data_IF_365177342253
#
_entry.id   IF_365177342253
#
_cell.length_a   1.000
_cell.length_b   1.000
_cell.length_c   1.000
_cell.angle_alpha   90.00
_cell.angle_beta   90.00
_cell.angle_gamma   90.00
#
_symmetry.space_group_name_H-M   'P 1'
#
loop_
_entity.id
_entity.type
_entity.pdbx_description
1 polymer ?
#
# COMPACT_ATOMS: atom_id res chain seq x y z
N UNK A 1 8.54 15.38 49.16
CA UNK A 1 9.30 16.52 47.58
C UNK A 1 9.33 16.57 46.28
N UNK A 2 8.51 17.38 45.51
CA UNK A 2 9.12 18.35 45.37
C UNK A 2 9.46 17.96 44.06
N UNK A 3 9.41 17.91 42.57
CA UNK A 3 8.93 19.19 41.75
C UNK A 3 7.61 18.71 40.88
N UNK A 4 6.68 19.38 40.41
CA UNK A 4 6.33 20.33 40.00
C UNK A 4 7.43 21.04 38.64
N UNK A 5 6.74 21.05 37.78
CA UNK A 5 7.06 22.36 36.32
C UNK A 5 5.72 22.08 35.52
N UNK A 6 5.49 23.33 35.26
CA UNK A 6 4.14 23.63 34.08
C UNK A 6 4.29 23.23 33.02
N UNK A 7 3.50 23.29 31.99
CA UNK A 7 3.18 24.17 30.82
C UNK A 7 3.53 23.95 29.46
N UNK A 8 3.25 23.19 28.43
CA UNK A 8 2.76 24.46 27.13
C UNK A 8 1.66 23.63 26.59
N UNK A 9 0.93 24.77 26.30
CA UNK A 9 -0.22 24.62 24.87
C UNK A 9 0.83 26.15 23.82
N UNK A 10 0.61 25.24 22.65
CA UNK A 10 -0.25 25.94 21.51
C UNK A 10 0.01 25.15 19.98
N UNK A 11 -0.39 26.18 18.77
CA UNK A 11 -2.24 26.54 18.83
C UNK A 11 -2.59 26.34 17.54
N UNK A 12 -4.21 25.94 17.51
CA UNK A 12 -4.84 26.16 16.62
C UNK A 12 -4.65 26.86 15.05
N UNK A 13 -4.26 26.58 13.87
CA UNK A 13 -4.45 26.90 12.91
C UNK A 13 -5.76 27.07 12.09
N UNK A 14 -6.56 27.89 12.36
CA UNK A 14 -7.51 28.30 11.15
C UNK A 14 -6.81 29.03 10.07
N UNK A 15 -7.17 29.02 8.97
CA UNK A 15 -6.93 29.81 7.93
C UNK A 15 -8.13 29.59 7.06
N UNK A 16 -8.66 31.04 6.58
CA UNK A 16 -10.30 30.97 5.73
C UNK A 16 -9.65 31.61 4.27
N UNK A 17 -10.48 30.73 3.37
CA UNK A 17 -11.04 31.22 2.48
C UNK A 17 -10.54 32.63 1.76
N UNK A 18 -9.69 32.71 0.90
CA UNK A 18 -9.01 33.45 -0.09
C UNK A 18 -9.76 33.40 -1.45
N UNK A 19 -10.55 34.16 -1.83
CA UNK A 19 -11.07 34.86 -3.06
C UNK A 19 -10.26 34.78 -4.69
N UNK A 20 -11.03 34.10 -5.37
CA UNK A 20 -11.00 35.24 -6.57
C UNK A 20 -11.91 34.99 -7.67
N UNK A 21 -12.83 35.69 -7.67
CA UNK A 21 -13.70 36.08 -8.65
C UNK A 21 -12.71 36.64 -9.72
N UNK A 22 -12.77 35.98 -10.76
CA UNK A 22 -12.57 37.11 -12.05
C UNK A 22 -13.61 37.21 -13.32
N UNK A 23 -13.70 38.79 -13.62
CA UNK A 23 -14.67 39.19 -14.01
C UNK A 23 -14.88 38.97 -15.52
N UNK A 24 -15.64 38.35 -16.31
CA UNK A 24 -16.43 39.10 -17.52
C UNK A 24 -15.88 39.90 -17.77
N UNK A 25 -15.71 39.44 -19.68
CA UNK A 25 -15.24 40.52 -20.98
C UNK A 25 -15.82 40.04 -22.28
N UNK A 26 -16.63 40.55 -22.58
CA UNK A 26 -17.03 41.36 -23.86
C UNK A 26 -17.55 40.36 -24.97
N UNK A 27 -18.82 40.75 -25.14
CA UNK A 27 -19.86 40.05 -26.11
C UNK A 27 -19.12 40.53 -27.95
N UNK A 28 -19.20 39.32 -28.44
CA UNK A 28 -19.10 39.70 -30.01
C UNK A 28 -19.80 38.48 -31.14
N UNK A 29 -20.82 38.82 -31.67
CA UNK A 29 -21.15 38.84 -32.69
C UNK A 29 -21.90 37.13 -33.19
N UNK A 30 -22.70 37.47 -33.95
CA UNK A 30 -23.47 35.86 -34.09
C UNK A 30 -22.99 36.15 -35.84
N UNK A 31 -22.67 34.77 -36.61
CA UNK A 31 -23.55 34.34 -38.03
C UNK A 31 -22.00 33.10 -38.38
N UNK A 32 -23.18 32.29 -39.09
CA UNK A 32 -22.86 31.56 -40.04
C UNK A 32 -21.82 30.09 -39.83
N UNK A 33 -23.53 29.26 -39.34
CA UNK A 33 -23.79 28.05 -40.27
C UNK A 33 -22.94 27.47 -41.42
N UNK A 34 -21.88 26.08 -40.89
CA UNK A 34 -21.38 25.47 -41.89
C UNK A 34 -20.89 24.05 -40.72
N UNK A 35 -21.68 22.70 -41.46
CA UNK A 35 -21.34 21.62 -40.66
C UNK A 35 -20.08 20.91 -41.51
N UNK A 36 -19.22 21.02 -41.03
CA UNK A 36 -18.12 20.01 -41.01
C UNK A 36 -18.06 18.69 -40.55
N UNK A 37 -18.43 18.10 -40.47
CA UNK A 37 -18.68 16.35 -40.16
C UNK A 37 -16.98 16.44 -39.71
N UNK A 38 -16.58 16.04 -38.94
CA UNK A 38 -15.34 15.73 -38.55
C UNK A 38 -15.41 14.62 -37.40
N UNK A 39 -15.73 13.41 -38.28
CA UNK A 39 -15.68 12.19 -37.79
C UNK A 39 -13.81 11.76 -36.69
N UNK A 40 -13.66 12.06 -35.43
CA UNK A 40 -12.85 11.84 -34.74
C UNK A 40 -12.51 10.63 -34.09
N UNK A 41 -12.12 9.58 -34.32
CA UNK A 41 -11.34 8.80 -33.69
C UNK A 41 -11.97 8.49 -31.87
N UNK A 42 -12.27 7.64 -32.09
CA UNK A 42 -12.71 7.00 -31.05
C UNK A 42 -11.91 5.70 -30.65
N UNK A 43 -10.49 6.10 -29.94
CA UNK A 43 -9.67 5.45 -29.33
C UNK A 43 -11.00 4.52 -27.85
N UNK A 44 -11.08 3.80 -27.98
CA UNK A 44 -11.94 2.86 -26.83
C UNK A 44 -10.70 2.48 -25.79
N UNK A 45 -10.03 3.80 -25.12
CA UNK A 45 -9.43 3.48 -23.94
C UNK A 45 -10.20 2.25 -22.79
N UNK A 46 -9.84 0.90 -22.97
CA UNK A 46 -10.56 0.38 -22.40
C UNK A 46 -9.79 0.41 -20.51
N UNK A 47 -10.00 1.50 -20.05
CA UNK A 47 -10.07 1.86 -18.90
C UNK A 47 -10.03 0.29 -18.02
N UNK A 48 -8.95 0.11 -17.60
CA UNK A 48 -9.12 -1.01 -16.39
C UNK A 48 -9.29 -1.16 -15.46
N UNK A 49 -10.63 -2.37 -15.31
CA UNK A 49 -11.58 -2.59 -14.41
C UNK A 49 -10.95 -3.00 -13.13
N UNK A 50 -11.34 -2.48 -12.00
CA UNK A 50 -10.52 -2.39 -10.67
C UNK A 50 -10.27 -3.54 -9.62
N UNK A 51 -9.09 -3.72 -9.91
CA UNK A 51 -8.11 -4.38 -9.26
C UNK A 51 -8.94 -4.71 -7.45
N UNK A 52 -9.49 -4.72 -7.24
CA UNK A 52 -10.14 -4.63 -5.94
C UNK A 52 -11.15 -5.49 -5.44
N UNK A 53 -10.91 -6.59 -5.56
CA UNK A 53 -11.26 -8.11 -5.11
C UNK A 53 -10.32 -8.95 -4.86
N UNK A 54 -9.16 -8.25 -4.80
CA UNK A 54 -7.88 -9.33 -4.32
C UNK A 54 -7.88 -10.31 -2.74
N UNK A 55 -8.14 -9.67 -1.82
CA UNK A 55 -8.22 -10.22 -0.40
C UNK A 55 -9.60 -11.22 -0.10
N UNK A 56 -10.22 -11.21 -1.14
CA UNK A 56 -11.55 -12.24 -1.16
C UNK A 56 -10.73 -13.21 -1.66
N UNK A 57 -11.03 -14.46 -0.72
CA UNK A 57 -10.38 -16.05 -1.53
C UNK A 57 -8.90 -16.20 -0.79
N UNK A 58 -8.25 -15.43 -0.42
CA UNK A 58 -7.05 -15.63 0.40
C UNK A 58 -7.47 -16.85 1.50
N UNK A 59 -6.61 -17.71 1.43
CA UNK A 59 -6.95 -19.11 2.58
C UNK A 59 -6.04 -18.81 3.39
N UNK A 60 -6.10 -18.19 4.44
CA UNK A 60 -5.33 -18.02 5.99
C UNK A 60 -4.83 -19.06 5.99
N UNK A 61 -4.89 -20.91 6.35
CA UNK A 61 -4.30 -21.56 6.38
C UNK A 61 -2.67 -21.68 5.54
N UNK A 62 -3.02 -21.90 4.57
CA UNK A 62 -1.87 -21.50 3.47
C UNK A 62 -1.11 -20.97 3.98
N UNK A 63 -1.38 -19.34 4.09
CA UNK A 63 -0.48 -17.98 4.35
C UNK A 63 0.41 -18.68 5.78
N UNK A 64 -0.48 -19.40 6.78
CA UNK A 64 0.12 -19.74 8.28
C UNK A 64 1.17 -20.59 7.81
N UNK A 65 0.83 -21.78 6.86
CA UNK A 65 1.89 -22.77 6.65
C UNK A 65 2.57 -22.26 6.06
N UNK A 66 3.11 -21.51 5.24
CA UNK A 66 4.30 -20.83 4.39
C UNK A 66 5.06 -20.13 5.40
N UNK A 67 4.08 -18.99 5.75
CA UNK A 67 5.01 -18.65 7.29
C UNK A 67 5.81 -19.33 8.12
N UNK A 68 4.93 -20.43 8.76
CA UNK A 68 5.70 -21.30 9.26
C UNK A 68 6.92 -22.00 8.83
N UNK A 69 7.12 -22.64 7.42
CA UNK A 69 7.59 -23.14 6.81
C UNK A 69 9.31 -22.18 6.66
N UNK A 70 8.88 -20.55 6.28
CA UNK A 70 10.13 -19.64 6.31
C UNK A 70 10.62 -19.05 7.61
N UNK A 71 9.73 -19.08 8.72
CA UNK A 71 10.12 -18.60 9.97
C UNK A 71 11.47 -19.72 10.86
N UNK A 72 11.17 -20.77 10.21
CA UNK A 72 12.21 -22.06 10.74
C UNK A 72 13.94 -21.34 10.66
N UNK A 73 13.96 -20.44 9.31
CA UNK A 73 15.28 -20.29 8.62
C UNK A 73 14.73 -18.22 9.65
N UNK A 74 13.66 -17.67 9.04
CA UNK A 74 13.44 -16.42 9.07
C UNK A 74 13.11 -15.59 10.30
N UNK A 75 12.87 -16.24 11.36
CA UNK A 75 12.31 -15.78 12.39
C UNK A 75 12.36 -14.36 12.84
N UNK A 76 14.16 -13.84 12.56
CA UNK A 76 14.50 -12.51 13.17
C UNK A 76 14.26 -11.32 12.46
N UNK A 77 13.69 -12.00 11.39
CA UNK A 77 13.49 -10.74 10.49
C UNK A 77 12.27 -9.99 10.97
N UNK A 78 12.06 -9.12 11.47
CA UNK A 78 10.85 -7.98 11.61
C UNK A 78 10.36 -6.83 10.04
N UNK A 79 9.31 -6.96 10.84
CA UNK A 79 8.21 -5.69 10.02
C UNK A 79 9.03 -4.35 10.00
N UNK A 80 8.86 -3.46 9.38
CA UNK A 80 9.28 -2.26 8.97
C UNK A 80 8.54 -1.48 9.86
N UNK A 81 7.37 -1.96 9.96
CA UNK A 81 6.34 -0.77 10.82
C UNK A 81 6.12 -0.87 12.02
N UNK A 82 6.48 0.01 12.77
CA UNK A 82 5.89 0.25 14.12
C UNK A 82 4.53 0.54 14.62
N UNK A 83 3.65 -0.07 15.39
CA UNK A 83 2.42 0.01 15.59
C UNK A 83 2.33 0.82 16.96
N UNK A 84 3.12 1.36 17.37
CA UNK A 84 2.52 2.85 18.79
C UNK A 84 2.40 3.77 18.46
N UNK A 85 2.32 4.67 17.00
CA UNK A 85 1.96 5.40 16.39
C UNK A 85 1.83 5.71 14.88
N UNK A 86 1.26 4.62 14.74
CA UNK A 86 1.28 4.81 12.80
C UNK A 86 0.03 6.03 12.16
N UNK A 87 1.36 6.78 11.91
CA UNK A 87 0.66 7.93 11.05
C UNK A 87 -0.10 7.51 9.43
N UNK A 88 0.58 6.62 9.14
CA UNK A 88 0.02 6.06 7.47
C UNK A 88 -1.27 5.46 7.29
N UNK A 89 -2.12 5.75 6.75
CA UNK A 89 -3.01 5.20 6.66
C UNK A 89 -3.05 3.09 6.17
N UNK A 90 -2.24 3.08 5.83
CA UNK A 90 -1.73 1.37 5.17
C UNK A 90 -1.02 1.04 7.18
N UNK A 91 -0.39 1.54 7.38
CA UNK A 91 0.63 1.30 8.69
C UNK A 91 -0.92 1.33 10.10
N UNK A 92 -1.71 2.19 9.48
CA UNK A 92 -2.44 1.77 10.77
C UNK A 92 -3.76 0.90 10.87
N UNK A 93 -4.23 0.31 9.05
CA UNK A 93 -4.93 -1.02 8.65
C UNK A 93 -3.93 -2.05 9.09
N UNK A 94 -2.43 -2.63 9.02
CA UNK A 94 -1.57 -3.64 9.73
C UNK A 94 -1.64 -3.62 10.51
N UNK A 95 -1.45 -2.12 11.60
CA UNK A 95 -1.64 -2.13 12.91
C UNK A 95 -2.58 -2.48 13.65
N UNK A 96 -4.04 -1.90 13.51
CA UNK A 96 -5.14 -1.91 14.22
C UNK A 96 -5.85 -3.75 14.06
N UNK A 97 -4.92 -4.69 12.37
CA UNK A 97 -5.49 -5.71 12.41
C UNK A 97 -3.97 -6.97 13.26
N UNK A 98 -3.23 -6.48 13.68
CA UNK A 98 -2.38 -6.98 14.96
C UNK A 98 -2.87 -6.96 15.65
N UNK A 99 -3.17 -6.03 16.69
CA UNK A 99 -3.86 -5.77 18.51
C UNK A 99 -5.22 -6.84 18.63
N UNK A 100 -5.92 -6.80 17.40
CA UNK A 100 -7.25 -7.70 17.85
C UNK A 100 -7.92 -9.11 17.24
N UNK A 101 -6.35 -9.75 17.44
CA UNK A 101 -5.95 -11.03 16.62
C UNK A 101 -5.31 -11.17 15.36
N UNK A 102 -4.51 -11.55 15.40
CA UNK A 102 -3.64 -11.43 13.64
C UNK A 102 -5.14 -11.82 12.96
N UNK A 103 -5.34 -10.63 12.02
CA UNK A 103 -6.54 -10.66 10.57
C UNK A 103 -5.52 -11.10 10.17
N UNK A 104 -5.80 -11.66 8.89
CA UNK A 104 -5.57 -12.04 7.75
C UNK A 104 -4.39 -10.87 6.83
N UNK A 105 -4.33 -9.92 6.74
CA UNK A 105 -3.54 -8.38 6.39
C UNK A 105 -2.28 -8.75 7.52
N UNK A 106 -2.20 -8.56 8.71
CA UNK A 106 -0.98 -8.80 9.17
C UNK A 106 -0.09 -9.80 9.05
N UNK A 107 -1.07 -11.29 9.09
CA UNK A 107 -0.30 -12.57 8.05
C UNK A 107 0.03 -12.20 6.70
N UNK A 108 -0.45 -11.80 6.32
CA UNK A 108 0.01 -11.63 4.45
C UNK A 108 0.90 -10.61 4.63
N UNK A 109 1.28 -9.57 5.81
CA UNK A 109 2.51 -8.49 6.02
C UNK A 109 3.33 -9.45 6.42
N UNK A 110 3.44 -10.49 6.93
CA UNK A 110 4.56 -11.39 7.53
C UNK A 110 5.04 -12.01 6.78
N UNK A 111 4.45 -12.47 6.04
CA UNK A 111 4.31 -13.70 4.99
C UNK A 111 5.45 -12.78 3.74
N UNK A 112 5.15 -11.71 3.51
CA UNK A 112 5.35 -10.36 2.48
C UNK A 112 7.15 -10.44 3.06
N UNK A 113 7.48 -10.07 4.47
CA UNK A 113 8.85 -9.66 4.72
C UNK A 113 9.92 -10.52 4.65
N UNK A 114 9.20 -11.98 5.38
CA UNK A 114 10.07 -13.35 4.60
C UNK A 114 10.21 -13.45 3.17
N UNK A 115 9.03 -13.75 2.62
CA UNK A 115 9.20 -14.03 1.32
C UNK A 115 10.64 -13.27 0.66
N UNK A 116 10.08 -11.64 1.02
CA UNK A 116 11.44 -10.93 -0.06
C UNK A 116 12.66 -11.32 0.71
N UNK A 117 13.42 -11.29 2.19
CA UNK A 117 14.59 -12.09 2.21
C UNK A 117 14.72 -13.74 1.72
N UNK A 118 13.97 -14.20 1.63
CA UNK A 118 13.71 -15.55 0.87
C UNK A 118 14.50 -15.25 -0.52
N UNK A 119 13.61 -14.68 -1.43
CA UNK A 119 13.74 -13.89 -2.76
C UNK A 119 15.24 -12.94 -2.83
N UNK A 120 16.03 -12.35 -1.47
CA UNK A 120 17.26 -12.24 -2.06
C UNK A 120 18.14 -12.78 -2.05
N UNK A 121 18.21 -13.81 -1.05
CA UNK A 121 18.85 -14.78 -0.60
C UNK A 121 19.47 -15.92 -1.88
N UNK A 122 18.14 -16.08 -2.54
CA UNK A 122 18.18 -16.83 -3.26
C UNK A 122 18.93 -16.12 -4.58
N UNK A 123 18.55 -14.82 -4.82
CA UNK A 123 19.09 -14.25 -6.47
C UNK A 123 20.11 -13.98 -5.83
N UNK A 124 20.81 -13.99 -4.89
CA UNK A 124 22.39 -13.36 -4.19
C UNK A 124 23.44 -14.77 -4.27
N UNK A 125 22.30 -15.76 -4.04
CA UNK A 125 23.82 -16.91 -3.25
C UNK A 125 24.01 -16.63 -1.97
N UNK A 126 23.88 -15.29 -1.36
CA UNK A 126 24.42 -14.89 0.40
C UNK A 126 23.39 -15.07 1.35
N UNK A 127 23.89 -15.31 2.40
CA UNK A 127 22.96 -15.18 3.66
C UNK A 127 23.01 -13.69 3.82
N UNK A 128 21.51 -12.84 4.27
CA UNK A 128 21.56 -11.70 4.84
C UNK A 128 21.63 -11.35 6.19
N UNK A 129 22.18 -9.92 6.42
CA UNK A 129 21.83 -9.55 8.45
C UNK A 129 20.39 -10.02 8.46
N UNK A 130 19.53 -10.75 9.30
CA UNK A 130 18.18 -11.02 9.74
C UNK A 130 17.71 -9.93 10.76
N UNK A 131 18.87 -9.14 11.13
CA UNK A 131 18.75 -8.01 11.49
C UNK A 131 18.24 -6.16 11.23
N UNK A 132 18.79 -6.62 10.25
CA UNK A 132 18.68 -5.73 8.93
C UNK A 132 18.78 -5.92 8.07
N UNK A 133 17.38 -6.68 7.56
CA UNK A 133 17.56 -7.23 5.86
C UNK A 133 17.60 -6.34 4.93
N UNK A 134 17.60 -6.30 3.92
CA UNK A 134 17.58 -5.49 2.48
C UNK A 134 16.33 -5.11 2.55
N UNK A 135 15.99 -4.20 1.77
CA UNK A 135 14.19 -3.72 1.74
C UNK A 135 13.99 -3.05 0.25
N UNK A 136 12.80 -3.65 -0.18
CA UNK A 136 12.46 -3.27 -1.20
C UNK A 136 11.90 -1.76 -1.36
N UNK A 137 12.46 -0.98 -1.62
CA UNK A 137 11.82 0.36 -1.48
C UNK A 137 10.99 0.90 -2.48
N UNK A 138 10.71 0.23 -3.46
CA UNK A 138 9.66 0.87 -4.63
C UNK A 138 8.11 -0.01 -3.98
N UNK A 139 8.38 -1.24 -3.36
CA UNK A 139 7.27 -1.70 -2.41
C UNK A 139 6.71 -1.19 -1.25
N UNK A 140 7.57 -0.77 -0.99
CA UNK A 140 7.08 0.34 0.46
C UNK A 140 6.80 1.40 0.12
N UNK A 141 7.22 2.08 -0.80
CA UNK A 141 6.29 3.27 -1.15
C UNK A 141 4.87 2.99 -2.03
N UNK A 142 4.98 1.65 -2.78
CA UNK A 142 3.68 1.61 -3.09
C UNK A 142 2.52 0.99 -1.95
N UNK A 143 3.31 0.12 -0.77
CA UNK A 143 1.95 -0.67 -0.10
C UNK A 143 2.06 0.61 1.40
N UNK A 144 2.93 1.59 1.23
CA UNK A 144 2.56 3.02 2.13
C UNK A 144 1.51 3.86 1.29
N UNK A 145 1.67 3.76 0.27
CA UNK A 145 0.42 4.63 -0.22
C UNK A 145 -1.04 4.27 -0.57
N UNK A 146 -1.32 2.74 -0.07
CA UNK A 146 -2.31 2.67 0.39
C UNK A 146 -3.32 3.26 1.47
N UNK A 147 -4.61 3.83 0.81
CA UNK A 147 -5.59 4.36 2.02
C UNK A 147 -6.89 3.07 2.51
N UNK A 148 -6.84 1.98 1.74
CA UNK A 148 -7.51 1.05 2.47
C UNK A 148 -7.18 -0.72 2.48
N UNK A 149 -7.95 -1.50 2.61
CA UNK A 149 -7.51 -2.91 2.70
C UNK A 149 -7.16 -3.57 1.84
N UNK A 150 -8.28 -3.15 0.55
CA UNK A 150 -8.33 -4.25 -0.38
C UNK A 150 -6.68 -3.55 -1.58
N UNK A 151 -6.25 -2.51 -1.90
CA UNK A 151 -5.02 -2.04 -1.82
C UNK A 151 -4.35 -2.42 -1.37
N UNK A 152 -3.77 -2.95 0.04
CA UNK A 152 -2.84 -3.00 1.00
C UNK A 152 -2.93 -4.92 0.65
N UNK A 153 -3.79 -5.47 0.55
CA UNK A 153 -3.77 -6.82 0.15
C UNK A 153 -3.80 -6.78 -1.30
N UNK A 154 -3.78 -6.06 -2.35
CA UNK A 154 -3.08 -6.59 -3.52
C UNK A 154 -1.69 -6.36 -3.71
N UNK A 155 -1.74 -5.18 -3.06
CA UNK A 155 0.41 -4.96 -2.94
C UNK A 155 1.35 -5.97 -2.23
N UNK A 156 0.69 -6.52 -1.44
CA UNK A 156 1.20 -7.54 -0.76
C UNK A 156 1.09 -9.03 -1.39
N UNK A 157 -0.30 -9.32 -1.77
CA UNK A 157 -0.06 -10.42 -2.76
C UNK A 157 0.95 -10.41 -3.89
N UNK A 158 0.98 -8.76 -4.87
CA UNK A 158 1.65 -9.00 -5.93
C UNK A 158 3.28 -9.21 -5.15
N UNK A 159 3.31 -8.49 -4.55
CA UNK A 159 4.92 -8.66 -4.43
C UNK A 159 5.59 -9.88 -3.38
N UNK A 160 4.53 -10.31 -2.56
CA UNK A 160 4.66 -12.63 -2.16
C UNK A 160 5.15 -13.06 -3.45
N UNK A 161 3.60 -13.16 -4.08
CA UNK A 161 4.04 -13.76 -5.89
C UNK A 161 5.56 -13.65 -6.35
N UNK A 162 5.77 -12.30 -6.50
CA UNK A 162 6.65 -12.33 -7.03
C UNK A 162 8.02 -12.71 -6.75
N UNK A 163 7.91 -12.56 -5.33
CA UNK A 163 9.12 -13.21 -4.20
C UNK A 163 9.11 -14.83 -3.90
N UNK A 164 7.98 -15.36 -4.18
CA UNK A 164 8.20 -16.79 -3.57
C UNK A 164 7.85 -17.21 -4.93
N UNK A 165 7.53 -17.10 -6.09
CA UNK A 165 6.88 -17.54 -7.56
C UNK A 165 5.88 -18.70 -7.24
N UNK A 166 5.89 -19.67 -7.72
CA UNK A 166 5.18 -20.77 -7.46
C UNK A 166 5.14 -21.65 -6.52
N UNK A 167 5.74 -21.02 -5.26
CA UNK A 167 5.95 -21.51 -3.75
C UNK A 167 4.65 -20.55 -2.85
N UNK A 168 3.99 -19.80 -3.83
CA UNK A 168 3.41 -18.50 -2.72
C UNK A 168 2.08 -19.32 -2.56
N UNK A 169 1.38 -18.51 -1.47
CA UNK A 169 0.04 -19.29 -1.03
C UNK A 169 -1.19 -18.41 -1.77
N UNK A 170 -0.92 -17.52 -2.62
CA UNK A 170 -1.84 -16.79 -3.42
C UNK A 170 -1.98 -17.30 -4.89
N UNK A 171 -3.10 -17.05 -5.40
CA UNK A 171 -3.59 -17.06 -6.72
C UNK A 171 -2.12 -16.73 -7.34
N UNK A 172 -1.56 -17.46 -8.38
CA UNK A 172 -0.85 -16.80 -9.59
C UNK A 172 -2.04 -16.00 -10.47
N UNK A 173 -1.26 -14.89 -10.92
CA UNK A 173 -1.83 -14.12 -12.33
C UNK A 173 -1.04 -14.66 -13.42
N UNK A 174 -2.00 -14.82 -13.96
CA UNK A 174 -1.81 -15.47 -15.74
C UNK A 174 -0.50 -14.50 -16.31
#
# INVERSE_FOLDING_TARGET
MTANVPGQVPPTLTLPLIRLLLRLSHAGKALSMRPCLTVALGLIATSGLPQLARAQGVDLDAVEARIAELERRYALVLSDIACDAPTRPAHQILCASAENQPTLIWRMGRLDDLAWVYAVENATGQQVDLANPPRDAEFIARRDACEDEACLAAVLIEHTNSSLGGTSPYPQQP
#
